data_IF_109554409169
#
_entry.id   IF_109554409169
#
_cell.length_a   1.000
_cell.length_b   1.000
_cell.length_c   1.000
_cell.angle_alpha   90.00
_cell.angle_beta   90.00
_cell.angle_gamma   90.00
#
_symmetry.space_group_name_H-M   'P 1'
#
loop_
_entity.id
_entity.type
_entity.pdbx_description
1 polymer ?
#
# COMPACT_ATOMS: atom_id res chain seq x y z
N UNK A 1 18.18 -10.55 -82.01
CA UNK A 1 18.50 -10.01 -80.24
C UNK A 1 17.34 -9.59 -79.51
N UNK A 2 16.79 -10.39 -78.97
CA UNK A 2 15.28 -9.79 -78.18
C UNK A 2 15.75 -9.38 -76.68
N UNK A 3 15.63 -8.24 -76.25
CA UNK A 3 15.89 -7.37 -74.99
C UNK A 3 14.42 -7.81 -74.32
N UNK A 4 14.31 -8.69 -72.61
CA UNK A 4 13.44 -8.64 -71.78
C UNK A 4 12.86 -7.54 -71.26
N UNK A 5 11.83 -7.26 -70.96
CA UNK A 5 11.06 -6.39 -70.43
C UNK A 5 11.32 -6.24 -68.58
N UNK A 6 11.50 -5.71 -67.78
CA UNK A 6 11.86 -5.78 -66.89
C UNK A 6 10.47 -5.14 -66.17
N UNK A 7 9.31 -6.04 -65.64
CA UNK A 7 8.36 -5.40 -64.85
C UNK A 7 8.68 -4.86 -63.52
N UNK A 8 8.46 -4.11 -62.89
CA UNK A 8 8.99 -2.74 -61.87
C UNK A 8 7.03 -3.06 -60.98
N UNK A 9 7.63 -4.15 -60.36
CA UNK A 9 6.56 -4.34 -58.82
C UNK A 9 6.72 -3.50 -57.72
N UNK A 10 5.82 -2.52 -58.12
CA UNK A 10 5.71 -1.38 -57.21
C UNK A 10 5.26 -2.06 -56.16
N UNK A 11 6.03 -2.75 -54.27
CA UNK A 11 5.49 -2.89 -53.20
C UNK A 11 4.63 -1.45 -52.56
N UNK A 12 3.62 -1.62 -52.22
CA UNK A 12 3.07 -0.89 -51.14
C UNK A 12 3.15 -0.85 -50.01
N UNK A 13 4.20 0.04 -49.00
CA UNK A 13 4.95 -0.46 -47.77
C UNK A 13 3.52 -0.11 -47.16
N UNK A 14 3.24 -1.68 -46.43
CA UNK A 14 2.78 -1.81 -45.32
C UNK A 14 2.29 -0.69 -44.08
N UNK A 15 1.18 -0.18 -43.96
CA UNK A 15 1.08 0.69 -43.00
C UNK A 15 1.51 -0.11 -41.32
N UNK A 16 2.39 0.17 -40.12
CA UNK A 16 2.49 -0.21 -39.28
C UNK A 16 1.16 -0.73 -38.36
N UNK A 17 0.52 -2.14 -38.40
CA UNK A 17 -0.23 -2.17 -37.58
C UNK A 17 -0.28 -1.45 -36.24
N UNK A 18 -1.48 -0.61 -35.56
CA UNK A 18 -1.38 0.44 -34.24
C UNK A 18 -1.67 -0.81 -33.28
N UNK A 19 -0.95 -1.23 -32.77
CA UNK A 19 -0.56 -2.28 -31.59
C UNK A 19 -1.14 -1.46 -30.24
N UNK A 20 -2.61 -2.02 -30.01
CA UNK A 20 -2.80 -1.43 -28.90
C UNK A 20 -2.31 -1.53 -27.31
N UNK A 21 -1.45 -0.30 -26.83
CA UNK A 21 -1.06 -0.35 -25.55
C UNK A 21 -1.53 -1.34 -24.62
N UNK A 22 -0.71 -1.79 -23.83
CA UNK A 22 -1.64 -3.16 -23.06
C UNK A 22 -2.47 -2.16 -22.09
N UNK A 23 -3.70 -2.77 -22.07
CA UNK A 23 -4.59 -2.32 -21.19
C UNK A 23 -3.99 -2.63 -19.95
N UNK A 24 -4.16 -1.24 -18.98
CA UNK A 24 -3.59 -1.58 -17.40
C UNK A 24 -4.57 -2.22 -16.58
N UNK A 25 -4.41 -3.69 -16.61
CA UNK A 25 -5.45 -4.28 -15.75
C UNK A 25 -5.45 -3.78 -14.19
N UNK A 26 -6.79 -3.98 -13.93
CA UNK A 26 -6.76 -3.00 -12.47
C UNK A 26 -6.65 -4.05 -11.80
N UNK A 27 -5.91 -3.62 -10.10
CA UNK A 27 -5.90 -4.12 -9.24
C UNK A 27 -6.81 -5.22 -8.64
N UNK A 28 -6.93 -6.45 -8.44
CA UNK A 28 -7.77 -7.37 -8.04
C UNK A 28 -8.14 -6.87 -6.57
N UNK A 29 -9.72 -7.31 -6.54
CA UNK A 29 -10.37 -6.95 -5.35
C UNK A 29 -10.06 -8.49 -4.47
N UNK A 30 -9.39 -8.56 -3.28
CA UNK A 30 -9.49 -9.40 -2.35
C UNK A 30 -10.25 -9.53 -1.56
N UNK A 31 -11.44 -8.82 -1.21
CA UNK A 31 -12.19 -8.73 -0.60
C UNK A 31 -12.29 -7.79 0.19
N UNK A 32 -13.40 -7.24 1.31
CA UNK A 32 -13.52 -6.27 2.72
C UNK A 32 -12.61 -6.32 3.69
N UNK A 33 -11.73 -5.18 4.02
CA UNK A 33 -10.95 -5.52 4.59
C UNK A 33 -11.05 -6.05 6.27
N UNK A 34 -10.40 -6.73 6.94
CA UNK A 34 -10.65 -6.45 8.44
C UNK A 34 -10.79 -5.04 8.83
N UNK A 35 -11.75 -4.72 9.74
CA UNK A 35 -11.69 -3.73 10.81
C UNK A 35 -10.78 -3.83 11.48
N UNK A 36 -10.15 -2.61 12.30
CA UNK A 36 -9.49 -2.46 13.36
C UNK A 36 -9.92 -3.18 14.98
N UNK A 37 -9.38 -3.99 15.96
CA UNK A 37 -10.12 -4.51 16.53
C UNK A 37 -9.00 -4.96 17.93
N UNK A 38 -10.02 -5.02 19.35
CA UNK A 38 -8.87 -5.35 20.10
C UNK A 38 -7.67 -4.45 20.23
N UNK A 39 -7.88 -2.85 19.89
CA UNK A 39 -6.69 -2.06 20.34
C UNK A 39 -6.77 -1.36 21.21
N UNK A 40 -5.36 -1.66 22.21
CA UNK A 40 -5.41 -1.73 23.56
C UNK A 40 -5.05 0.01 23.71
N UNK A 41 -4.17 0.82 22.45
CA UNK A 41 -4.28 2.24 22.66
C UNK A 41 -3.61 2.75 21.43
N UNK A 42 -4.09 3.88 21.24
CA UNK A 42 -3.91 4.96 19.53
C UNK A 42 -2.62 6.17 19.76
N UNK A 43 -1.79 5.77 18.87
CA UNK A 43 -0.84 7.33 19.06
C UNK A 43 -1.19 7.89 18.39
N UNK A 44 -1.18 9.63 17.61
CA UNK A 44 -1.39 10.45 17.15
C UNK A 44 -2.99 10.42 16.79
N UNK A 45 -3.88 10.04 17.24
CA UNK A 45 -5.26 9.86 17.10
C UNK A 45 -5.86 9.25 18.08
N UNK A 46 -7.24 9.66 18.44
CA UNK A 46 -8.21 9.28 18.82
C UNK A 46 -8.26 7.87 17.87
N UNK A 47 -9.12 7.19 18.66
CA UNK A 47 -9.46 6.20 18.34
C UNK A 47 -10.16 6.35 16.76
N UNK A 48 -9.92 5.32 15.89
CA UNK A 48 -10.55 5.19 14.49
C UNK A 48 -10.94 3.80 13.88
N UNK A 49 -11.73 4.16 13.20
CA UNK A 49 -12.34 2.92 12.65
C UNK A 49 -11.61 2.41 10.86
N UNK A 50 -11.95 1.35 10.31
CA UNK A 50 -11.73 1.78 8.83
C UNK A 50 -12.93 2.41 8.39
N UNK A 51 -14.14 1.73 8.93
CA UNK A 51 -15.71 2.70 8.63
C UNK A 51 -15.62 4.06 8.27
N UNK A 52 -14.75 4.83 9.51
CA UNK A 52 -14.56 6.30 9.63
C UNK A 52 -13.58 7.02 8.30
N UNK A 53 -12.90 5.87 7.85
CA UNK A 53 -11.73 5.85 6.58
C UNK A 53 -12.57 5.87 4.97
N UNK A 54 -13.77 5.64 5.55
CA UNK A 54 -14.13 5.37 3.68
C UNK A 54 -13.90 6.77 3.29
N UNK A 55 -13.97 6.22 1.70
CA UNK A 55 -13.43 7.72 0.76
C UNK A 55 -11.87 7.72 0.64
N UNK A 56 -11.24 7.15 1.35
CA UNK A 56 -9.83 7.55 1.62
C UNK A 56 -9.00 6.22 1.21
N UNK A 57 -8.00 6.47 0.62
CA UNK A 57 -6.85 5.14 0.77
C UNK A 57 -6.31 4.89 1.61
N UNK A 58 -6.07 3.36 2.46
CA UNK A 58 -5.29 2.61 3.18
C UNK A 58 -4.58 2.38 3.44
N UNK A 59 -3.52 2.27 3.71
CA UNK A 59 -2.20 1.57 3.91
C UNK A 59 -2.43 0.86 5.51
N UNK A 60 -2.53 -0.10 6.04
CA UNK A 60 -2.38 -0.59 6.73
C UNK A 60 -0.74 -1.26 6.70
N UNK A 61 -0.23 -0.99 8.04
CA UNK A 61 1.24 -1.57 7.92
C UNK A 61 1.73 -2.16 9.69
N UNK A 62 1.74 -3.55 9.61
CA UNK A 62 1.89 -4.05 10.50
C UNK A 62 3.56 -4.15 10.59
N UNK A 63 3.34 -3.60 11.89
CA UNK A 63 5.26 -3.21 12.77
C UNK A 63 5.32 -3.25 14.21
N UNK A 64 6.89 -3.73 14.34
CA UNK A 64 6.94 -3.29 15.64
C UNK A 64 8.74 -2.61 15.91
N UNK A 65 8.82 -2.11 16.89
CA UNK A 65 9.85 -0.95 16.86
C UNK A 65 11.36 -1.15 17.01
N UNK A 66 11.42 -3.01 17.08
CA UNK A 66 12.34 -3.52 17.37
C UNK A 66 13.21 -4.59 16.17
N UNK A 67 12.17 -4.50 14.78
CA UNK A 67 11.95 -5.29 13.57
C UNK A 67 13.13 -4.61 12.83
N UNK A 68 13.95 -4.72 12.66
CA UNK A 68 14.89 -4.26 11.71
C UNK A 68 14.32 -4.09 9.94
N UNK A 69 14.20 -4.95 9.59
CA UNK A 69 12.96 -4.93 8.64
C UNK A 69 12.12 -4.13 8.66
N UNK A 70 11.12 -3.84 9.65
CA UNK A 70 10.55 -3.07 9.90
C UNK A 70 11.21 -1.33 9.79
N UNK A 71 12.15 -1.30 10.66
CA UNK A 71 13.11 -0.07 10.88
C UNK A 71 13.76 0.60 9.25
N UNK A 72 13.70 0.09 8.56
CA UNK A 72 14.28 0.19 7.08
C UNK A 72 13.14 0.67 6.10
N UNK A 73 11.73 -0.05 6.31
CA UNK A 73 10.71 0.32 5.60
C UNK A 73 10.18 1.50 6.13
N UNK A 74 10.44 2.17 7.27
CA UNK A 74 9.46 3.07 7.95
C UNK A 74 9.91 4.57 7.02
N UNK A 75 11.43 4.63 6.57
CA UNK A 75 11.74 6.13 5.65
C UNK A 75 10.44 5.99 4.58
N UNK A 76 10.41 4.89 3.88
CA UNK A 76 9.14 5.25 2.58
C UNK A 76 8.17 5.24 3.09
N UNK A 77 7.43 5.02 4.01
CA UNK A 77 5.76 4.50 5.02
C UNK A 77 5.85 6.39 4.65
N UNK A 78 6.38 6.79 5.57
CA UNK A 78 6.51 7.80 6.34
C UNK A 78 6.64 8.88 5.28
N UNK A 79 7.54 8.50 4.20
CA UNK A 79 7.68 9.26 2.87
C UNK A 79 5.90 9.29 2.10
N UNK A 80 5.68 8.13 1.66
CA UNK A 80 4.63 8.52 1.34
C UNK A 80 3.19 8.85 2.06
N UNK A 81 3.28 8.87 3.32
CA UNK A 81 2.24 8.78 3.81
C UNK A 81 2.25 10.72 3.59
N UNK A 82 3.44 11.43 3.77
CA UNK A 82 3.60 13.32 3.57
C UNK A 82 3.45 13.51 2.21
N UNK A 83 3.57 12.80 1.45
CA UNK A 83 3.34 12.76 -0.15
C UNK A 83 2.03 12.67 -0.32
N UNK A 84 1.30 12.01 -0.02
CA UNK A 84 0.01 11.67 -0.31
C UNK A 84 -1.42 12.15 0.68
N UNK A 85 -1.02 12.04 1.68
CA UNK A 85 -2.31 12.29 2.49
C UNK A 85 -3.25 13.59 2.53
N UNK A 86 -2.67 14.58 2.01
CA UNK A 86 -3.75 15.88 1.03
C UNK A 86 -4.40 15.41 -0.16
N UNK A 87 -4.35 13.64 -0.56
CA UNK A 87 -5.01 12.83 -1.56
C UNK A 87 -6.08 12.39 -1.34
N UNK A 88 -6.52 12.17 0.13
CA UNK A 88 -7.13 11.31 0.93
C UNK A 88 -6.37 9.97 0.74
N UNK A 89 -4.93 9.82 1.29
CA UNK A 89 -3.85 8.56 1.84
C UNK A 89 -3.92 8.77 3.36
N UNK A 90 -4.30 7.57 3.57
CA UNK A 90 -3.74 7.79 5.43
C UNK A 90 -3.07 6.04 5.70
N UNK A 91 -2.05 6.22 6.55
CA UNK A 91 -1.52 5.25 6.79
C UNK A 91 -1.64 4.86 8.39
N UNK A 92 -2.05 3.38 8.54
CA UNK A 92 -2.50 3.26 9.61
C UNK A 92 -0.98 2.28 9.99
N UNK A 93 -0.12 2.38 10.99
CA UNK A 93 0.56 1.91 11.70
C UNK A 93 0.23 0.65 12.67
N UNK A 94 -0.17 -0.25 12.43
CA UNK A 94 -0.57 -1.51 13.86
C UNK A 94 0.68 -2.10 13.78
N UNK A 95 0.89 -1.43 15.56
CA UNK A 95 2.08 -1.94 16.30
C UNK A 95 1.65 -3.10 17.21
N UNK A 96 2.33 -4.36 16.53
CA UNK A 96 1.61 -5.74 17.22
C UNK A 96 3.42 -6.44 17.62
N UNK A 97 3.81 -6.56 18.75
CA UNK A 97 4.25 -6.80 19.79
C UNK A 97 5.05 -8.32 19.29
N UNK A 98 6.23 -8.22 19.02
CA UNK A 98 7.14 -10.19 18.75
C UNK A 98 7.38 -9.78 20.49
N UNK A 99 8.46 -9.08 20.79
CA UNK A 99 9.01 -9.61 22.41
C UNK A 99 8.00 -8.51 23.63
N UNK A 100 8.33 -8.98 24.73
CA UNK A 100 7.16 -9.00 25.91
C UNK A 100 7.29 -7.34 26.05
N UNK A 101 9.08 -6.56 25.74
CA UNK A 101 9.03 -4.87 26.03
C UNK A 101 8.11 -4.14 25.14
N UNK A 102 8.29 -4.94 24.02
CA UNK A 102 7.37 -4.09 23.31
C UNK A 102 6.03 -3.61 23.18
N UNK A 103 5.33 -4.40 23.85
CA UNK A 103 4.21 -4.19 25.03
C UNK A 103 3.86 -2.76 25.51
N UNK A 104 5.23 -1.87 25.96
CA UNK A 104 5.03 -0.95 26.97
C UNK A 104 4.81 0.06 26.44
N UNK A 105 3.56 0.49 26.39
CA UNK A 105 3.05 1.86 25.62
C UNK A 105 4.02 2.70 25.58
N UNK A 106 4.98 3.24 26.82
CA UNK A 106 5.96 4.23 26.71
C UNK A 106 7.30 4.19 25.64
N UNK A 107 7.46 2.90 25.09
CA UNK A 107 8.57 2.50 24.79
C UNK A 107 8.34 2.67 22.63
N UNK A 108 6.73 2.07 23.08
CA UNK A 108 6.22 2.49 21.52
C UNK A 108 5.95 4.11 21.36
N UNK A 109 5.95 4.78 22.30
CA UNK A 109 5.74 6.51 21.75
C UNK A 109 7.04 6.89 21.72
N UNK A 110 7.96 6.40 22.15
CA UNK A 110 9.07 6.51 22.03
C UNK A 110 9.66 6.52 20.65
N UNK A 111 9.31 5.05 20.35
CA UNK A 111 9.78 4.99 18.82
C UNK A 111 9.20 5.82 18.00
N UNK A 112 8.07 6.05 18.58
CA UNK A 112 7.09 7.03 17.02
C UNK A 112 7.71 8.45 16.82
N UNK A 113 7.92 8.92 17.94
CA UNK A 113 9.07 9.78 17.97
C UNK A 113 10.16 9.88 17.31
N UNK A 114 11.55 8.51 17.87
CA UNK A 114 12.22 9.13 17.22
C UNK A 114 12.29 8.26 15.81
N UNK A 115 11.45 7.62 15.49
CA UNK A 115 11.54 7.43 13.91
C UNK A 115 10.58 8.44 13.23
N UNK A 116 9.93 9.35 13.38
CA UNK A 116 9.23 10.80 13.21
C UNK A 116 7.85 10.49 12.15
N UNK A 117 7.10 8.90 13.06
CA UNK A 117 5.90 8.60 12.61
C UNK A 117 5.00 9.89 12.86
N UNK A 118 4.09 10.29 12.03
CA UNK A 118 3.51 11.40 12.45
C UNK A 118 2.01 10.77 11.99
N UNK A 119 1.69 9.79 11.42
CA UNK A 119 0.51 8.84 11.10
C UNK A 119 -0.26 8.27 12.54
N UNK A 120 -1.50 8.18 11.98
CA UNK A 120 -2.22 7.24 13.34
C UNK A 120 -0.88 5.31 13.24
N UNK A 121 -1.33 5.46 14.70
CA UNK A 121 -0.57 4.22 15.48
C UNK A 121 -1.65 3.58 16.18
N UNK A 122 -1.50 2.23 16.13
CA UNK A 122 -2.37 1.23 16.78
C UNK A 122 -1.74 0.35 17.58
N UNK A 123 -1.81 -0.04 18.84
CA UNK A 123 -1.24 -0.98 19.77
C UNK A 123 -2.18 -1.88 19.77
N UNK A 124 -1.77 -3.08 18.72
CA UNK A 124 -2.34 -5.02 18.80
C UNK A 124 -1.31 -5.74 19.62
N UNK A 125 -1.39 -5.51 21.19
CA UNK A 125 -0.87 -6.06 22.07
C UNK A 125 -1.19 -7.30 22.03
N UNK A 126 -2.43 -8.18 21.97
CA UNK A 126 -3.33 -8.79 22.14
C UNK A 126 -3.02 -10.21 20.46
N UNK A 127 -2.84 -9.30 19.60
CA UNK A 127 -2.87 -9.96 18.13
C UNK A 127 -4.16 -10.23 17.40
N UNK A 128 -5.08 -8.99 18.21
CA UNK A 128 -6.34 -9.27 17.54
C UNK A 128 -6.98 -8.71 16.12
N UNK A 129 -6.11 -7.81 16.01
CA UNK A 129 -6.28 -7.13 14.37
C UNK A 129 -5.43 -8.08 13.44
N UNK A 130 -4.25 -8.08 13.97
CA UNK A 130 -3.04 -9.50 13.06
C UNK A 130 -3.75 -10.31 12.80
N UNK A 131 -4.21 -11.18 13.76
CA UNK A 131 -5.28 -12.65 13.50
C UNK A 131 -6.67 -12.24 12.59
N UNK A 132 -7.12 -10.92 12.75
CA UNK A 132 -8.10 -10.80 11.42
C UNK A 132 -7.57 -10.57 10.41
N UNK A 133 -6.53 -10.03 10.17
CA UNK A 133 -5.64 -10.07 8.41
C UNK A 133 -4.78 -11.22 8.27
N UNK A 134 -4.74 -12.28 9.18
CA UNK A 134 -4.23 -13.14 9.20
C UNK A 134 -3.11 -13.12 8.28
N UNK A 135 -2.35 -12.27 9.07
CA UNK A 135 -1.03 -11.79 9.32
C UNK A 135 0.22 -12.72 9.61
N UNK A 136 1.55 -12.96 9.00
CA UNK A 136 2.04 -13.68 9.58
C UNK A 136 3.95 -13.09 9.28
N UNK A 137 3.86 -12.17 9.23
CA UNK A 137 5.03 -11.08 8.88
C UNK A 137 5.16 -9.95 9.34
N UNK A 138 6.35 -9.79 9.97
CA UNK A 138 6.48 -8.30 10.10
C UNK A 138 7.96 -7.47 9.29
N UNK A 139 8.17 -6.43 8.17
CA UNK A 139 6.82 -5.58 7.87
C UNK A 139 5.76 -6.41 6.97
N UNK A 140 4.54 -6.06 7.13
CA UNK A 140 3.00 -6.14 5.86
C UNK A 140 2.47 -5.14 5.90
N UNK A 141 2.65 -5.16 4.89
CA UNK A 141 1.67 -4.25 4.00
C UNK A 141 0.29 -4.43 3.54
N UNK A 142 -0.90 -4.06 4.00
CA UNK A 142 -2.29 -3.91 3.07
C UNK A 142 -2.83 -2.93 2.49
N UNK A 143 -2.78 -2.81 1.53
CA UNK A 143 -3.50 -1.77 0.75
C UNK A 143 -4.73 -1.82 0.12
N UNK A 144 -5.83 -0.77 0.70
CA UNK A 144 -7.08 -1.12 1.04
C UNK A 144 -7.45 0.49 -0.13
N UNK A 145 -8.62 0.33 -0.94
CA UNK A 145 -8.91 1.14 -1.46
C UNK A 145 -10.44 2.10 -0.74
N UNK A 146 -10.74 2.88 -1.75
CA UNK A 146 -11.80 3.71 -0.73
C UNK A 146 -13.47 3.40 -0.80
N UNK A 147 -13.56 1.87 -0.91
CA UNK A 147 -14.31 1.45 -0.58
C UNK A 147 -13.92 0.59 0.72
N UNK A 148 -13.04 0.46 0.65
CA UNK A 148 -12.66 -0.41 1.94
C UNK A 148 -12.22 -1.65 1.61
N UNK A 149 -11.69 -1.82 0.09
CA UNK A 149 -11.77 -3.50 -0.07
C UNK A 149 -10.12 -3.45 -0.25
N UNK A 150 -9.60 -4.83 0.14
CA UNK A 150 -8.19 -5.11 0.03
C UNK A 150 -7.62 -5.42 -0.93
N UNK A 151 -6.83 -4.71 -1.60
CA UNK A 151 -6.56 -4.99 -3.21
C UNK A 151 -4.98 -4.93 -3.31
N UNK A 152 -3.90 -4.93 -2.24
CA UNK A 152 -2.75 -5.68 -2.20
C UNK A 152 -1.98 -5.44 -1.36
N UNK A 153 -1.43 -6.40 -1.20
CA UNK A 153 -0.45 -7.07 0.09
C UNK A 153 1.38 -7.40 -0.22
N UNK A 154 1.71 -6.86 0.66
CA UNK A 154 3.35 -6.53 0.46
C UNK A 154 3.63 -7.30 1.99
N UNK A 155 4.98 -8.46 1.68
CA UNK A 155 5.20 -8.68 3.08
C UNK A 155 7.08 -8.68 2.59
N UNK A 156 7.86 -7.96 4.14
CA UNK A 156 9.04 -8.17 3.88
C UNK A 156 9.83 -6.26 3.83
N UNK A 157 11.16 -6.35 3.36
CA UNK A 157 11.70 -4.91 3.10
C UNK A 157 11.33 -5.30 1.23
N UNK A 158 11.65 -4.22 1.03
CA UNK A 158 11.65 -3.63 -0.52
C UNK A 158 10.53 -3.69 -1.37
N UNK A 159 10.24 -3.80 -2.90
CA UNK A 159 9.17 -3.52 -3.65
C UNK A 159 8.71 -2.44 -3.28
N UNK A 160 9.29 -0.72 -3.36
CA UNK A 160 9.01 0.67 -2.74
C UNK A 160 8.31 0.86 -3.96
N UNK A 161 9.23 1.16 -4.89
CA UNK A 161 8.66 1.98 -6.32
C UNK A 161 6.93 1.09 -6.26
N UNK A 162 7.25 -0.29 -6.70
CA UNK A 162 5.90 -0.88 -6.70
C UNK A 162 4.86 -0.26 -5.73
N UNK A 163 4.97 -0.53 -4.61
CA UNK A 163 4.18 -0.02 -3.39
C UNK A 163 3.64 1.46 -3.20
N UNK A 164 4.39 1.75 -4.26
CA UNK A 164 4.08 3.86 -4.43
C UNK A 164 2.92 3.42 -5.57
N UNK A 165 3.24 3.03 -6.15
CA UNK A 165 2.75 2.96 -8.16
C UNK A 165 1.22 2.34 -7.20
N UNK A 166 1.43 1.57 -6.20
CA UNK A 166 0.17 0.89 -5.98
C UNK A 166 -1.22 2.12 -5.57
N UNK A 167 -0.45 2.66 -4.60
CA UNK A 167 -0.76 3.99 -3.37
C UNK A 167 -1.21 4.98 -4.74
N UNK A 168 -0.61 5.28 -5.58
CA UNK A 168 -1.22 6.24 -6.70
C UNK A 168 -2.06 6.04 -7.66
N UNK A 169 -2.12 4.46 -7.83
CA UNK A 169 -3.22 3.58 -8.47
C UNK A 169 -4.98 3.83 -7.80
N UNK A 170 -4.49 3.36 -6.72
CA UNK A 170 -6.05 3.70 -6.04
C UNK A 170 -6.40 4.93 -5.61
N UNK A 171 -5.88 5.88 -5.57
CA UNK A 171 -5.90 7.15 -5.25
C UNK A 171 -6.58 7.62 -6.43
N UNK A 172 -6.52 7.45 -7.65
CA UNK A 172 -6.61 7.84 -9.70
C UNK A 172 -7.88 6.88 -9.22
N UNK A 173 -7.97 5.44 -8.77
CA UNK A 173 -10.16 5.34 -8.72
C UNK A 173 -10.89 6.02 -7.83
N UNK A 174 -10.28 6.40 -6.78
CA UNK A 174 -10.93 6.94 -5.93
C UNK A 174 -11.17 9.00 -6.24
N UNK A 175 -10.36 9.32 -7.14
CA UNK A 175 -10.56 10.65 -7.58
C UNK A 175 -11.64 10.08 -8.60
N UNK A 176 -11.96 9.18 -9.38
CA UNK A 176 -13.01 9.13 -11.11
C UNK A 176 -14.00 8.80 -10.65
N UNK A 177 -14.52 8.62 -9.18
CA UNK A 177 -15.83 8.54 -8.56
C UNK A 177 -16.53 9.23 -7.89
N UNK A 178 -15.61 10.62 -7.82
CA UNK A 178 -16.46 11.90 -7.37
C UNK A 178 -17.50 12.42 -8.09
#
# INVERSE_FOLDING_TARGET
MSTPSQTNSSQTPATPANIPAPEKMALPKLGPAPEFSGIDHWINTQPISLSDLKGKVVLVDFWTYTCINCIHTLPYVTDWYNKYHDQGFVVVGVHTPEFAYEHETPNVEDAVKRFQINYPVAQDNNYVTWNAYQNQYWPAEYFIDAQGNLRHTHFGEGGYEESEKIIQELLSEAGKKG
#
